data_IF_358983023338
#
_entry.id   IF_358983023338
#
_cell.length_a   1.000
_cell.length_b   1.000
_cell.length_c   1.000
_cell.angle_alpha   90.00
_cell.angle_beta   90.00
_cell.angle_gamma   90.00
#
_symmetry.space_group_name_H-M   'P 1'
#
loop_
_entity.id
_entity.type
_entity.pdbx_description
1 polymer ?
#
# COMPACT_ATOMS: atom_id res chain seq x y z
N UNK A 1 -9.17 15.24 -22.30
CA UNK A 1 -10.10 14.61 -23.07
C UNK A 1 -11.32 14.73 -22.75
N UNK A 2 -12.61 15.65 -23.75
CA UNK A 2 -13.85 15.87 -23.33
C UNK A 2 -14.91 14.80 -23.05
N UNK A 3 -14.86 13.47 -23.28
CA UNK A 3 -15.96 12.32 -24.06
C UNK A 3 -15.59 11.15 -23.44
N UNK A 4 -16.56 10.65 -23.01
CA UNK A 4 -16.82 9.39 -22.64
C UNK A 4 -16.13 7.90 -23.00
N UNK A 5 -15.26 7.51 -22.83
CA UNK A 5 -13.55 6.57 -23.75
C UNK A 5 -14.39 5.06 -23.05
N UNK A 6 -14.10 4.14 -24.32
CA UNK A 6 -14.59 2.80 -24.21
C UNK A 6 -13.15 2.25 -24.07
N UNK A 7 -12.49 1.84 -23.46
CA UNK A 7 -10.83 1.05 -23.48
C UNK A 7 -11.83 -0.57 -23.88
N UNK A 8 -10.92 -1.43 -24.73
CA UNK A 8 -10.84 -3.15 -24.46
C UNK A 8 -9.78 -3.14 -23.76
N UNK A 9 -9.93 -4.62 -22.91
CA UNK A 9 -8.42 -5.34 -22.20
C UNK A 9 -8.08 -5.96 -23.53
N UNK A 10 -6.88 -6.05 -24.06
CA UNK A 10 -6.46 -6.92 -24.92
C UNK A 10 -5.31 -8.29 -24.33
N UNK A 11 -5.36 -9.02 -25.46
CA UNK A 11 -4.84 -10.08 -24.64
C UNK A 11 -3.23 -9.99 -23.63
N UNK A 12 -2.76 -9.53 -24.60
CA UNK A 12 -1.31 -8.57 -23.43
C UNK A 12 -1.66 -8.31 -22.35
N UNK A 13 -2.54 -7.67 -21.95
CA UNK A 13 -3.02 -7.22 -20.66
C UNK A 13 -3.21 -8.00 -19.23
N UNK A 14 -3.66 -9.36 -19.83
CA UNK A 14 -3.81 -10.52 -19.25
C UNK A 14 -5.04 -10.05 -18.61
N UNK A 15 -5.50 -10.87 -17.70
CA UNK A 15 -5.97 -10.87 -15.99
C UNK A 15 -5.79 -9.95 -15.54
N UNK A 16 -6.23 -8.40 -15.05
CA UNK A 16 -5.99 -7.79 -14.10
C UNK A 16 -7.25 -6.78 -13.33
N UNK A 17 -6.56 -6.43 -12.15
CA UNK A 17 -7.50 -5.29 -11.08
C UNK A 17 -7.57 -4.23 -11.97
N UNK A 18 -8.91 -3.52 -12.29
CA UNK A 18 -9.41 -2.67 -12.87
C UNK A 18 -8.40 -1.29 -12.48
N UNK A 19 -8.50 -1.34 -11.38
CA UNK A 19 -7.45 0.23 -10.79
C UNK A 19 -5.74 -0.41 -11.37
N UNK A 20 -5.40 -1.17 -11.70
CA UNK A 20 -4.35 -1.36 -12.40
C UNK A 20 -4.15 -1.08 -13.39
N UNK A 21 -5.22 -1.37 -14.30
CA UNK A 21 -5.26 -1.51 -15.73
C UNK A 21 -5.64 -0.26 -15.77
N UNK A 22 -6.72 1.02 -15.11
CA UNK A 22 -6.82 2.26 -15.74
C UNK A 22 -5.95 2.83 -15.12
N UNK A 23 -5.09 2.78 -14.13
CA UNK A 23 -3.27 3.19 -14.07
C UNK A 23 -2.42 2.94 -14.63
N UNK A 24 -2.42 2.54 -15.73
CA UNK A 24 -1.74 1.94 -17.10
C UNK A 24 -1.72 2.71 -18.34
N UNK A 25 -3.41 3.12 -18.24
CA UNK A 25 -3.84 3.34 -19.41
C UNK A 25 -4.32 5.46 -19.02
N UNK A 26 -4.16 5.18 -18.00
CA UNK A 26 -4.44 7.09 -17.36
C UNK A 26 -3.35 7.10 -15.84
N UNK A 27 -1.83 7.41 -16.36
CA UNK A 27 -1.14 7.61 -14.95
C UNK A 27 -1.51 8.45 -13.85
N UNK A 28 -1.75 9.47 -14.73
CA UNK A 28 -2.15 10.83 -14.01
C UNK A 28 -3.77 10.38 -13.29
N UNK A 29 -4.44 9.75 -13.36
CA UNK A 29 -5.60 9.27 -12.51
C UNK A 29 -5.14 9.02 -10.58
N UNK A 30 -5.20 9.64 -10.04
CA UNK A 30 -5.41 9.58 -8.79
C UNK A 30 -6.00 8.13 -8.30
N UNK A 31 -5.35 7.88 -6.99
CA UNK A 31 -6.05 6.64 -6.86
C UNK A 31 -7.69 6.53 -5.77
N UNK A 32 -7.17 7.93 -4.97
CA UNK A 32 -8.73 8.55 -4.50
C UNK A 32 -9.57 8.99 -5.75
N UNK A 33 -9.38 9.75 -6.75
CA UNK A 33 -10.47 10.14 -8.32
C UNK A 33 -11.37 8.56 -8.51
N UNK A 34 -9.74 7.89 -8.83
CA UNK A 34 -10.44 5.86 -9.28
C UNK A 34 -11.65 5.61 -8.21
N UNK A 35 -11.25 5.37 -6.91
CA UNK A 35 -12.03 4.71 -6.10
C UNK A 35 -13.23 5.67 -5.91
N UNK A 36 -13.24 7.11 -6.21
CA UNK A 36 -14.71 7.98 -6.27
C UNK A 36 -15.42 7.49 -7.81
N UNK A 37 -14.45 7.71 -9.12
CA UNK A 37 -15.62 6.84 -10.01
C UNK A 37 -16.26 5.78 -9.81
N UNK A 38 -15.50 4.51 -8.94
CA UNK A 38 -16.29 3.40 -9.69
C UNK A 38 -17.35 3.38 -8.16
N UNK A 39 -17.28 4.27 -6.85
CA UNK A 39 -18.25 4.46 -6.03
C UNK A 39 -19.31 5.20 -6.60
N UNK A 40 -19.13 6.17 -7.04
CA UNK A 40 -20.08 6.76 -8.23
C UNK A 40 -21.49 5.89 -9.32
N UNK A 41 -20.88 4.61 -9.48
CA UNK A 41 -20.83 4.02 -10.71
C UNK A 41 -20.60 4.57 -11.92
N UNK A 42 -19.58 5.50 -12.48
CA UNK A 42 -19.29 6.11 -13.11
C UNK A 42 -17.97 5.38 -14.31
N UNK A 43 -17.45 4.07 -13.55
CA UNK A 43 -16.68 3.01 -14.39
C UNK A 43 -17.54 1.94 -14.48
N UNK A 44 -17.54 1.02 -15.64
CA UNK A 44 -18.28 -0.26 -16.34
C UNK A 44 -17.21 -0.52 -17.05
N UNK A 45 -17.52 -2.29 -16.34
CA UNK A 45 -16.89 -3.11 -17.36
C UNK A 45 -18.16 -3.72 -17.99
N UNK A 46 -18.14 -4.27 -19.46
CA UNK A 46 -19.61 -4.50 -20.14
C UNK A 46 -20.87 -3.98 -19.49
N UNK A 47 -21.31 -2.73 -19.23
CA UNK A 47 -22.23 -2.03 -18.94
C UNK A 47 -22.65 -2.17 -17.48
N UNK A 48 -21.39 -3.06 -17.04
CA UNK A 48 -22.43 -3.26 -15.66
C UNK A 48 -21.65 -2.44 -14.33
N UNK A 49 -21.71 -1.80 -13.56
CA UNK A 49 -21.12 -1.15 -12.50
C UNK A 49 -19.85 -1.95 -11.97
N UNK A 50 -18.57 -0.98 -11.49
CA UNK A 50 -17.53 -1.84 -11.24
C UNK A 50 -16.80 -1.25 -10.53
N UNK A 51 -16.23 -2.04 -9.16
CA UNK A 51 -15.47 -1.29 -8.07
C UNK A 51 -13.77 -1.30 -8.57
N UNK A 52 -13.31 -0.46 -7.39
CA UNK A 52 -11.61 -0.31 -8.73
C UNK A 52 -11.04 -1.81 -8.06
N UNK A 53 -11.56 -3.05 -7.15
CA UNK A 53 -11.14 -4.15 -7.15
C UNK A 53 -11.06 -5.30 -8.29
N UNK A 54 -12.36 -4.52 -8.94
CA UNK A 54 -12.78 -5.88 -10.16
C UNK A 54 -11.91 -6.04 -11.23
N UNK A 55 -11.83 -7.86 -11.15
CA UNK A 55 -10.67 -8.09 -11.86
C UNK A 55 -11.38 -7.87 -13.62
N UNK A 56 -10.75 -7.76 -14.43
CA UNK A 56 -11.08 -7.92 -15.83
C UNK A 56 -10.01 -8.55 -17.06
N UNK A 57 -10.61 -9.34 -17.84
CA UNK A 57 -10.12 -9.84 -18.46
C UNK A 57 -9.90 -9.43 -20.28
N UNK A 58 -9.77 -10.08 -20.78
CA UNK A 58 -9.15 -9.45 -22.18
C UNK A 58 -10.62 -10.00 -22.75
N UNK A 59 -10.92 -9.01 -23.93
CA UNK A 59 -11.94 -9.10 -24.27
C UNK A 59 -13.07 -8.36 -23.89
N UNK A 60 -12.99 -7.68 -22.22
CA UNK A 60 -13.83 -6.96 -21.79
C UNK A 60 -13.95 -5.22 -22.24
N UNK A 61 -14.62 -4.57 -22.81
CA UNK A 61 -14.88 -3.51 -22.77
C UNK A 61 -15.23 -2.67 -21.23
N UNK A 62 -14.00 -1.44 -21.12
CA UNK A 62 -14.51 -0.76 -20.10
C UNK A 62 -14.95 0.68 -20.10
N UNK A 63 -15.88 1.16 -19.79
CA UNK A 63 -16.19 2.51 -19.99
C UNK A 63 -15.86 3.42 -18.87
N UNK A 64 -14.98 3.90 -19.42
CA UNK A 64 -13.86 5.64 -18.64
C UNK A 64 -14.93 6.75 -19.00
N UNK A 65 -15.65 7.80 -17.83
CA UNK A 65 -16.22 8.91 -17.81
C UNK A 65 -15.33 9.80 -18.43
N UNK A 66 -15.48 11.06 -18.94
CA UNK A 66 -14.75 12.31 -18.65
C UNK A 66 -13.78 12.41 -18.02
N UNK A 67 -12.51 12.53 -18.20
CA UNK A 67 -11.48 12.43 -17.28
C UNK A 67 -11.32 14.25 -17.39
N UNK A 68 -11.09 15.00 -16.43
CA UNK A 68 -11.15 16.44 -16.94
C UNK A 68 -9.20 16.02 -16.95
N UNK A 69 -8.77 16.78 -18.10
CA UNK A 69 -7.45 17.04 -18.00
C UNK A 69 -6.49 17.78 -16.94
N UNK A 70 -6.40 17.36 -15.53
CA UNK A 70 -6.00 17.53 -14.74
C UNK A 70 -4.37 18.38 -15.49
N UNK A 71 -4.29 19.51 -15.40
CA UNK A 71 -3.25 20.35 -15.85
C UNK A 71 -2.04 20.49 -15.13
N UNK A 72 -2.45 19.70 -13.44
CA UNK A 72 -1.18 19.54 -12.46
C UNK A 72 -0.57 19.46 -12.68
N UNK A 73 0.61 19.91 -13.48
CA UNK A 73 1.92 18.97 -13.15
C UNK A 73 1.86 17.35 -12.53
N UNK A 74 2.01 16.43 -12.75
CA UNK A 74 2.47 15.12 -11.90
C UNK A 74 3.24 16.00 -10.82
N UNK A 75 2.29 15.16 -9.40
CA UNK A 75 2.84 16.00 -8.06
C UNK A 75 4.50 15.46 -8.53
N UNK A 76 4.54 17.47 -7.78
CA UNK A 76 6.31 17.07 -7.83
C UNK A 76 6.84 15.84 -7.21
N UNK A 77 7.16 14.81 -7.40
CA UNK A 77 7.92 14.30 -6.50
C UNK A 77 9.08 15.08 -5.30
N UNK A 78 8.35 15.50 -4.82
CA UNK A 78 9.34 16.14 -3.75
C UNK A 78 11.12 16.07 -3.61
N UNK A 79 11.95 16.09 -3.82
CA UNK A 79 13.47 15.99 -3.67
C UNK A 79 12.81 15.94 -2.08
N UNK A 80 13.53 14.60 -2.15
CA UNK A 80 13.86 14.43 -0.45
C UNK A 80 15.08 15.24 0.00
N UNK A 81 14.95 15.38 1.20
CA UNK A 81 15.22 16.24 1.24
C UNK A 81 16.30 15.80 2.34
N UNK A 82 17.74 16.30 2.40
CA UNK A 82 18.84 16.08 3.19
C UNK A 82 19.18 15.13 4.15
N UNK A 83 18.26 15.64 5.36
CA UNK A 83 17.58 15.37 6.65
C UNK A 83 17.15 14.24 6.50
N UNK A 84 16.10 14.21 5.35
CA UNK A 84 15.07 12.86 5.71
C UNK A 84 15.52 11.75 4.98
N UNK A 85 16.90 11.79 3.96
CA UNK A 85 17.43 10.84 3.29
C UNK A 85 18.54 10.25 4.13
N UNK A 86 18.94 11.09 5.34
CA UNK A 86 19.95 10.75 6.19
C UNK A 86 19.70 9.94 7.34
N UNK A 87 18.15 10.39 8.00
CA UNK A 87 17.33 9.51 8.38
C UNK A 87 17.14 8.43 8.10
N UNK A 88 16.29 7.76 6.90
CA UNK A 88 15.99 6.83 6.62
C UNK A 88 16.96 5.84 6.23
N UNK A 89 18.07 6.21 5.79
CA UNK A 89 19.85 5.65 5.84
C UNK A 89 20.20 4.99 6.97
N UNK A 90 19.64 5.94 8.65
CA UNK A 90 20.46 5.79 9.62
C UNK A 90 19.48 4.80 10.12
N UNK A 91 18.26 4.08 10.11
CA UNK A 91 17.47 3.10 9.73
C UNK A 91 17.69 1.56 9.50
N UNK A 92 18.68 1.59 8.53
CA UNK A 92 19.44 0.60 7.95
C UNK A 92 20.17 -0.29 8.86
N UNK A 93 19.75 -1.71 9.05
CA UNK A 93 20.48 -2.61 9.90
C UNK A 93 20.96 -3.80 9.45
N UNK A 94 20.75 -3.69 8.10
CA UNK A 94 20.92 -4.95 7.16
C UNK A 94 20.10 -4.69 5.65
N UNK A 95 21.37 -4.46 4.62
CA UNK A 95 21.11 -4.70 3.15
C UNK A 95 22.22 -5.37 2.68
N UNK A 96 21.58 -6.50 2.14
CA UNK A 96 22.19 -7.39 0.89
C UNK A 96 22.63 -7.70 -0.29
N UNK A 97 21.76 -6.31 -0.60
CA UNK A 97 21.31 -5.86 -2.20
C UNK A 97 20.19 -6.44 -2.61
N UNK A 98 19.42 -7.71 -2.00
CA UNK A 98 18.03 -7.55 -2.32
C UNK A 98 17.10 -7.62 -1.18
N UNK A 99 17.42 -7.65 -0.06
CA UNK A 99 16.46 -7.56 1.12
C UNK A 99 17.25 -5.94 1.75
N UNK A 100 16.37 -5.75 2.23
CA UNK A 100 17.14 -4.43 3.64
C UNK A 100 16.03 -4.44 4.42
N UNK A 101 16.83 -4.73 5.75
CA UNK A 101 15.94 -4.10 7.00
C UNK A 101 16.11 -2.47 7.93
N UNK A 102 14.81 -2.56 7.95
CA UNK A 102 14.75 -1.10 8.71
C UNK A 102 14.32 -1.48 10.26
N UNK A 103 15.08 -0.63 11.14
CA UNK A 103 14.53 -0.51 12.39
C UNK A 103 13.87 0.85 12.92
N UNK A 104 12.43 0.70 12.31
CA UNK A 104 11.23 1.29 12.49
C UNK A 104 11.07 2.23 13.52
N UNK A 105 11.11 3.38 14.05
CA UNK A 105 10.49 4.14 15.12
C UNK A 105 9.29 4.03 15.54
N UNK A 106 8.88 4.32 16.19
CA UNK A 106 7.73 4.59 17.18
C UNK A 106 7.35 5.76 16.31
N UNK A 107 6.31 5.97 16.50
CA UNK A 107 5.48 7.40 15.43
C UNK A 107 6.05 7.49 13.93
N UNK A 108 6.41 6.35 13.41
CA UNK A 108 6.98 6.77 12.20
C UNK A 108 5.99 5.86 11.10
N UNK A 109 4.81 6.28 10.45
CA UNK A 109 3.65 5.35 9.65
C UNK A 109 4.79 5.03 8.11
N UNK A 110 4.13 3.60 7.97
CA UNK A 110 4.73 2.73 6.73
C UNK A 110 4.61 3.48 5.62
N UNK A 111 2.77 3.84 5.33
CA UNK A 111 2.36 4.56 4.23
C UNK A 111 1.62 5.39 4.41
N UNK A 112 1.51 6.48 3.51
CA UNK A 112 0.76 7.73 3.33
C UNK A 112 -0.72 8.20 3.68
N UNK A 113 -1.08 8.68 4.42
CA UNK A 113 -2.43 8.88 4.28
C UNK A 113 -2.67 10.19 4.31
N UNK A 114 -4.19 10.82 4.12
CA UNK A 114 -4.18 12.20 4.34
C UNK A 114 -4.16 12.96 5.23
N UNK A 115 -3.01 12.43 6.13
CA UNK A 115 -2.48 13.70 7.13
C UNK A 115 -1.15 13.01 7.60
N UNK A 116 -0.39 12.55 6.99
CA UNK A 116 0.60 11.69 6.89
C UNK A 116 2.07 11.87 5.92
N UNK A 117 2.40 13.37 5.81
CA UNK A 117 3.33 13.77 4.54
C UNK A 117 4.43 12.66 4.59
N UNK A 118 4.83 12.64 5.59
CA UNK A 118 6.06 11.86 6.29
C UNK A 118 5.95 10.59 6.44
N UNK A 119 6.46 9.58 5.61
CA UNK A 119 6.04 8.37 5.75
C UNK A 119 7.12 7.26 5.14
N UNK A 120 7.67 6.01 5.94
CA UNK A 120 8.38 5.33 5.21
C UNK A 120 8.35 5.16 3.75
N UNK A 121 7.45 5.06 2.50
CA UNK A 121 7.67 4.99 1.48
C UNK A 121 7.45 5.95 0.70
N UNK A 122 7.18 7.01 1.46
CA UNK A 122 8.07 8.15 0.63
C UNK A 122 9.16 8.47 0.73
N UNK A 123 9.92 7.45 2.07
CA UNK A 123 11.44 8.04 1.96
C UNK A 123 12.19 6.60 1.37
N UNK A 124 11.85 5.72 0.62
CA UNK A 124 12.56 4.72 0.55
C UNK A 124 13.09 5.36 -0.73
N UNK A 125 12.87 6.14 -1.63
CA UNK A 125 13.84 6.83 -2.67
C UNK A 125 15.27 7.22 -2.35
N UNK A 126 15.60 7.11 -1.03
CA UNK A 126 16.83 7.34 -0.45
C UNK A 126 17.86 6.39 -0.49
N UNK A 127 17.06 5.11 -0.68
CA UNK A 127 17.78 3.87 -0.28
C UNK A 127 17.90 3.25 -1.99
N UNK A 128 17.12 3.67 -2.90
CA UNK A 128 17.19 3.54 -3.99
C UNK A 128 18.90 2.89 -4.70
N UNK A 129 19.39 1.79 -5.03
CA UNK A 129 20.83 1.46 -5.72
C UNK A 129 21.00 1.13 -6.38
N UNK A 130 21.58 1.18 -7.60
CA UNK A 130 21.62 0.99 -9.18
C UNK A 130 20.63 0.76 -9.80
N UNK A 131 19.44 1.81 -9.64
CA UNK A 131 18.67 1.74 -10.72
C UNK A 131 17.55 0.82 -9.90
N UNK A 132 17.77 0.45 -8.87
CA UNK A 132 16.63 -0.54 -7.98
C UNK A 132 16.14 0.13 -6.88
N UNK A 133 14.95 0.05 -7.19
CA UNK A 133 13.84 0.70 -5.84
C UNK A 133 13.54 -0.56 -4.95
N UNK A 134 13.77 0.45 -3.99
CA UNK A 134 13.49 -0.67 -2.30
C UNK A 134 12.01 -0.22 -2.44
N UNK A 135 11.10 -1.64 -2.10
CA UNK A 135 9.66 -1.48 -2.13
C UNK A 135 9.04 -2.23 -0.55
N UNK A 136 8.12 -1.93 0.19
CA UNK A 136 7.69 -2.28 0.97
C UNK A 136 6.52 -4.00 0.30
N UNK A 137 7.15 -4.73 1.23
CA UNK A 137 6.93 -6.17 1.05
C UNK A 137 5.60 -6.50 2.83
N UNK A 138 5.57 -4.94 3.85
CA UNK A 138 5.04 -5.74 5.03
C UNK A 138 4.56 -4.33 5.42
N UNK A 139 3.81 -4.14 6.62
CA UNK A 139 3.61 -3.08 7.48
C UNK A 139 3.71 -3.18 8.65
N UNK A 140 4.07 -2.37 9.84
CA UNK A 140 3.97 -2.17 10.82
C UNK A 140 2.48 -0.91 11.11
N UNK A 141 2.55 -0.88 12.08
CA UNK A 141 1.55 0.19 12.70
C UNK A 141 2.46 1.53 13.26
N UNK A 142 2.02 3.13 13.00
CA UNK A 142 2.81 3.81 12.88
C UNK A 142 3.54 3.56 14.42
N UNK A 143 3.21 3.38 15.71
CA UNK A 143 2.82 3.55 16.84
C UNK A 143 3.83 2.03 17.04
N UNK A 144 4.01 1.68 16.54
CA UNK A 144 4.79 -0.06 16.70
C UNK A 144 6.32 0.46 15.73
N UNK A 145 7.17 0.18 16.83
CA UNK A 145 8.63 0.28 16.83
C UNK A 145 9.28 -1.31 15.93
N UNK A 146 10.36 -1.46 15.48
CA UNK A 146 10.96 -2.54 15.30
C UNK A 146 11.29 -2.92 13.58
N UNK A 147 11.49 -4.05 13.48
CA UNK A 147 11.51 -4.83 12.08
C UNK A 147 10.84 -4.57 11.03
N UNK A 148 11.07 -3.77 9.96
CA UNK A 148 10.58 -3.58 9.22
C UNK A 148 11.73 -4.01 7.46
N UNK A 149 10.80 -5.07 6.90
CA UNK A 149 11.90 -5.71 5.66
C UNK A 149 11.72 -4.86 4.60
N UNK A 150 12.17 -4.60 3.42
CA UNK A 150 11.85 -4.57 1.88
C UNK A 150 12.93 -5.19 1.39
N UNK A 151 12.06 -4.93 -0.19
CA UNK A 151 12.81 -6.20 -1.08
C UNK A 151 13.17 -5.05 -1.87
N UNK A 152 14.61 -4.91 -2.39
CA UNK A 152 15.15 -4.35 -3.14
C UNK A 152 15.11 -4.85 -4.85
N UNK A 153 14.35 -3.88 -5.69
CA UNK A 153 13.59 -4.53 -6.88
C UNK A 153 12.36 -5.08 -6.96
N UNK A 154 11.67 -5.60 -8.03
CA UNK A 154 10.09 -5.93 -7.77
C UNK A 154 10.33 -7.35 -7.63
N UNK A 155 11.66 -8.50 -8.41
CA UNK A 155 11.36 -10.06 -7.73
C UNK A 155 11.70 -10.26 -6.70
N UNK A 156 12.52 -9.27 -5.40
CA UNK A 156 12.63 -9.67 -3.95
C UNK A 156 11.84 -9.15 -3.18
N UNK A 157 11.13 -8.09 -3.67
CA UNK A 157 9.97 -7.55 -3.15
C UNK A 157 8.74 -8.76 -3.41
N UNK A 158 8.24 -9.08 -4.64
CA UNK A 158 7.66 -10.08 -5.13
C UNK A 158 7.47 -11.82 -3.97
N UNK A 159 8.53 -12.26 -3.92
CA UNK A 159 9.49 -13.16 -3.49
C UNK A 159 8.90 -13.20 -1.92
N UNK A 160 9.65 -11.83 -1.49
CA UNK A 160 9.07 -11.99 0.41
C UNK A 160 7.82 -11.40 0.38
N UNK A 161 7.08 -10.36 -0.56
CA UNK A 161 5.37 -10.29 0.08
C UNK A 161 4.77 -11.52 -0.17
N UNK A 162 5.16 -12.69 -1.12
CA UNK A 162 4.26 -13.83 -0.73
C UNK A 162 4.68 -14.57 -0.10
N UNK A 163 5.65 -14.84 0.61
CA UNK A 163 6.30 -15.26 2.28
C UNK A 163 5.32 -14.69 2.97
N UNK A 164 5.16 -13.42 3.33
CA UNK A 164 4.27 -12.90 4.22
C UNK A 164 2.82 -13.32 3.90
N UNK A 165 1.96 -13.54 2.95
CA UNK A 165 0.82 -13.97 2.49
C UNK A 165 0.67 -15.14 2.91
N UNK A 166 1.79 -16.01 2.61
CA UNK A 166 1.66 -17.41 2.68
C UNK A 166 1.74 -18.04 4.30
N UNK A 167 2.13 -16.92 5.06
CA UNK A 167 2.02 -16.66 6.68
C UNK A 167 3.57 -17.63 6.81
N UNK A 168 4.56 -17.69 5.84
CA UNK A 168 5.64 -17.89 5.70
C UNK A 168 6.95 -17.53 6.59
N UNK A 169 6.51 -16.58 7.48
CA UNK A 169 7.56 -15.46 8.24
C UNK A 169 6.48 -15.76 9.47
N UNK A 170 7.57 -16.24 10.29
CA UNK A 170 7.53 -16.09 11.78
C UNK A 170 7.45 -14.59 12.50
N UNK A 171 6.55 -13.78 13.00
CA UNK A 171 6.76 -12.63 13.75
C UNK A 171 6.74 -12.36 15.07
N UNK A 172 7.47 -12.10 15.63
CA UNK A 172 7.58 -11.81 17.38
C UNK A 172 7.82 -10.99 17.59
N UNK A 173 6.77 -10.08 18.47
CA UNK A 173 6.21 -8.81 18.91
C UNK A 173 6.94 -8.71 20.33
N UNK A 174 6.78 -7.26 21.19
CA UNK A 174 7.55 -7.29 22.53
C UNK A 174 6.26 -6.06 23.19
N UNK A 175 5.55 -6.57 24.06
CA UNK A 175 4.43 -5.45 24.47
C UNK A 175 5.07 -5.51 25.96
N UNK A 176 4.86 -3.77 26.81
CA UNK A 176 5.00 -3.54 27.54
C UNK A 176 2.95 -4.03 28.00
N UNK A 177 2.96 -4.22 28.81
CA UNK A 177 1.39 -4.14 28.99
C UNK A 177 1.33 -3.52 30.95
N UNK A 178 0.13 -2.98 31.03
CA UNK A 178 -0.36 -2.53 32.39
C UNK A 178 -1.31 -3.84 33.13
N UNK A 179 -0.64 -4.35 34.16
CA UNK A 179 -1.41 -5.49 35.02
C UNK A 179 -0.41 -6.44 34.98
N UNK A 180 -1.06 -7.41 35.77
CA UNK A 180 -0.13 -8.88 35.98
C UNK A 180 -0.49 -9.80 35.08
N UNK A 181 -0.07 -10.68 34.10
CA UNK A 181 -0.59 -11.72 33.10
C UNK A 181 -0.46 -12.56 34.21
N UNK A 182 -1.50 -13.60 34.04
CA UNK A 182 -1.88 -14.70 34.99
C UNK A 182 -0.82 -15.95 34.69
N UNK A 183 -1.18 -15.93 33.22
CA UNK A 183 -0.71 -17.14 32.27
C UNK A 183 0.93 -16.96 31.56
N UNK A 184 2.10 -17.68 32.26
CA UNK A 184 2.98 -17.77 31.25
C UNK A 184 2.43 -17.67 29.76
N UNK A 185 2.06 -18.51 29.51
CA UNK A 185 1.63 -19.08 27.68
C UNK A 185 0.31 -18.91 27.80
N UNK A 186 -0.14 -18.77 25.66
CA UNK A 186 -1.60 -19.01 26.03
C UNK A 186 -1.67 -18.65 24.84
N UNK A 187 -2.84 -18.85 23.90
CA UNK A 187 -3.30 -18.28 22.64
C UNK A 187 -4.50 -17.58 22.82
N UNK A 188 -4.50 -16.52 22.41
CA UNK A 188 -5.67 -15.43 22.28
C UNK A 188 -6.16 -15.75 20.37
N UNK A 189 -7.13 -16.31 20.56
CA UNK A 189 -7.90 -16.50 19.42
C UNK A 189 -9.16 -15.81 19.39
N UNK A 190 -9.18 -14.42 19.61
CA UNK A 190 -10.37 -13.44 19.12
C UNK A 190 -10.24 -12.85 18.17
N UNK A 191 -11.85 -12.72 17.00
CA UNK A 191 -11.99 -11.94 16.47
C UNK A 191 -12.14 -10.31 17.04
N UNK A 192 -11.49 -9.56 15.94
CA UNK A 192 -11.16 -8.41 15.80
C UNK A 192 -12.12 -7.34 14.97
N UNK A 193 -12.60 -6.97 15.31
CA UNK A 193 -13.65 -5.58 14.98
C UNK A 193 -12.87 -3.92 14.86
N UNK A 194 -13.39 -3.46 13.72
CA UNK A 194 -13.04 -2.02 14.25
C UNK A 194 -14.64 -1.28 15.09
N UNK A 195 -13.90 -0.41 16.10
CA UNK A 195 -15.35 0.11 16.47
C UNK A 195 -14.58 1.80 16.70
N UNK A 196 -15.92 2.32 16.96
CA UNK A 196 -16.11 4.08 17.09
C UNK A 196 -15.99 4.75 15.75
N UNK A 197 -16.73 5.89 15.42
CA UNK A 197 -16.67 6.95 14.12
C UNK A 197 -15.14 7.16 14.05
N UNK A 198 -15.53 8.19 12.72
CA UNK A 198 -13.94 8.36 12.07
C UNK A 198 -13.03 9.19 13.12
N UNK A 199 -11.86 8.82 13.02
CA UNK A 199 -10.92 9.13 14.04
C UNK A 199 -10.95 8.84 15.32
N UNK A 200 -11.97 7.95 15.35
CA UNK A 200 -11.57 7.70 17.06
C UNK A 200 -12.09 6.29 16.95
N UNK A 201 -11.72 5.65 15.59
CA UNK A 201 -11.47 3.94 15.47
C UNK A 201 -10.27 3.13 16.75
N UNK A 202 -10.52 1.68 17.01
CA UNK A 202 -10.23 1.12 17.76
C UNK A 202 -10.77 -0.06 17.33
N UNK A 203 -9.42 -0.91 17.26
CA UNK A 203 -9.99 -2.82 17.06
C UNK A 203 -10.09 -2.97 18.53
N UNK A 204 -11.40 -3.85 18.88
CA UNK A 204 -12.15 -4.05 19.74
C UNK A 204 -12.34 -5.90 19.33
N UNK A 205 -12.39 -6.43 20.82
CA UNK A 205 -12.56 -7.78 20.45
C UNK A 205 -14.18 -7.67 20.38
N UNK A 206 -14.45 -8.67 18.90
CA UNK A 206 -15.52 -9.46 18.14
C UNK A 206 -16.23 -10.58 18.47
N UNK A 207 -17.12 -10.49 19.46
CA UNK A 207 -17.41 -11.58 20.59
C UNK A 207 -18.95 -12.21 19.90
N UNK A 208 -19.21 -11.89 18.70
CA UNK A 208 -19.87 -12.87 18.11
C UNK A 208 -20.30 -13.92 17.57
#
# INVERSE_FOLDING_TARGET
MTGVQHLEVRPQDGEVRLDRFLKRHYPQLTQGRLHKLARTGQLRVDGRRAEASTRVAPGQTIRVPPLPTDDRPPARTERLSNADARFIRALVIHDDGTVVALNKPAGLAVQGGPKTPRHVDRLLSALDLAGERCRLVHRLDRDTAGLLLLGRGAGPAAKLTEQFRRGQVTKIYWALVRGKVKESQGLINLPLAKAGGPGRERMVGDDD
#
